data_IF_764647982997
#
_entry.id   IF_764647982997
#
_cell.length_a   1.000
_cell.length_b   1.000
_cell.length_c   1.000
_cell.angle_alpha   90.00
_cell.angle_beta   90.00
_cell.angle_gamma   90.00
#
_symmetry.space_group_name_H-M   'P 1'
#
loop_
_entity.id
_entity.type
_entity.pdbx_description
1 polymer ?
#
# COMPACT_ATOMS: atom_id res chain seq x y z
N UNK A 1 27.72 56.06 6.61
CA UNK A 1 26.31 55.10 7.37
C UNK A 1 25.43 55.51 6.12
N UNK A 2 25.05 54.51 5.66
CA UNK A 2 23.38 54.59 4.68
C UNK A 2 22.48 55.37 5.70
N UNK A 3 22.29 56.43 4.60
CA UNK A 3 20.77 57.24 5.65
C UNK A 3 19.82 56.44 4.64
N UNK A 4 18.76 55.70 5.45
CA UNK A 4 17.51 55.22 5.09
C UNK A 4 16.63 56.19 4.77
N UNK A 5 15.62 56.85 4.15
CA UNK A 5 14.60 57.14 4.39
C UNK A 5 13.14 56.66 4.97
N UNK A 6 12.64 57.20 5.87
CA UNK A 6 11.93 56.86 6.51
C UNK A 6 10.47 55.61 5.75
N UNK A 7 10.26 56.23 4.67
CA UNK A 7 9.72 55.52 3.74
C UNK A 7 10.63 54.05 3.10
N UNK A 8 11.57 53.85 2.84
CA UNK A 8 12.55 53.02 2.67
C UNK A 8 12.34 51.91 3.79
N UNK A 9 12.53 52.13 5.34
CA UNK A 9 12.79 52.00 6.46
C UNK A 9 11.43 51.04 6.41
N UNK A 10 10.33 51.92 6.53
CA UNK A 10 9.06 51.00 6.74
C UNK A 10 9.06 50.05 5.38
N UNK A 11 9.39 50.10 4.72
CA UNK A 11 9.37 48.92 3.12
C UNK A 11 10.06 47.86 3.86
N UNK A 12 11.04 47.94 4.18
CA UNK A 12 11.95 47.20 4.77
C UNK A 12 11.15 46.42 5.47
N UNK A 13 11.08 47.16 7.11
CA UNK A 13 10.86 46.65 7.91
C UNK A 13 8.53 45.68 7.77
N UNK A 14 8.34 46.21 6.98
CA UNK A 14 6.76 45.40 6.41
C UNK A 14 7.29 44.38 5.26
N UNK A 15 8.78 44.14 4.52
CA UNK A 15 8.64 42.86 3.89
C UNK A 15 9.43 41.74 5.22
N UNK A 16 9.99 42.19 6.17
CA UNK A 16 11.06 41.80 7.13
C UNK A 16 10.30 40.49 8.34
N UNK A 17 8.54 40.97 8.15
CA UNK A 17 7.39 41.14 9.03
C UNK A 17 6.53 39.91 8.51
N UNK A 18 6.50 40.62 7.24
CA UNK A 18 5.28 39.66 5.99
C UNK A 18 6.14 38.08 5.97
N UNK A 19 7.52 37.82 6.19
CA UNK A 19 7.76 36.42 5.89
C UNK A 19 7.42 35.62 7.60
N UNK A 20 7.16 36.22 8.66
CA UNK A 20 6.32 35.83 9.68
C UNK A 20 5.17 35.85 9.71
N UNK A 21 4.47 36.61 9.31
CA UNK A 21 3.21 36.85 9.28
C UNK A 21 1.94 35.69 8.23
N UNK A 22 2.85 35.86 7.02
CA UNK A 22 2.35 34.92 6.04
C UNK A 22 2.66 33.78 6.27
N UNK A 23 1.52 32.70 6.37
CA UNK A 23 2.15 31.32 6.52
C UNK A 23 2.84 30.80 4.84
N UNK A 24 3.32 30.21 5.05
CA UNK A 24 4.27 29.26 3.97
C UNK A 24 3.43 28.61 2.87
N UNK A 25 2.18 28.17 3.56
CA UNK A 25 1.36 27.85 2.84
C UNK A 25 0.52 28.87 1.98
N UNK A 26 0.30 30.35 1.96
CA UNK A 26 -0.54 30.94 1.06
C UNK A 26 1.10 31.96 -0.29
N UNK A 27 2.01 31.30 0.06
CA UNK A 27 2.95 31.27 -0.86
C UNK A 27 3.07 29.54 -1.88
N UNK A 28 2.36 28.40 -1.89
CA UNK A 28 2.65 27.62 -2.36
C UNK A 28 2.09 28.18 -3.58
N UNK A 29 3.38 28.34 -4.51
CA UNK A 29 2.68 28.25 -6.16
C UNK A 29 2.35 27.37 -6.32
N UNK A 30 1.06 26.83 -7.16
CA UNK A 30 0.57 25.97 -7.75
C UNK A 30 1.77 24.84 -8.14
N UNK A 31 2.22 24.31 -7.96
CA UNK A 31 3.47 23.13 -8.03
C UNK A 31 2.18 22.58 -9.18
N UNK A 32 2.76 22.78 -10.48
CA UNK A 32 2.46 21.95 -11.62
C UNK A 32 1.99 20.38 -10.75
N UNK A 33 0.71 20.15 -11.27
CA UNK A 33 0.10 19.29 -10.98
C UNK A 33 1.44 17.77 -11.40
N UNK A 34 2.40 17.41 -10.66
CA UNK A 34 2.82 16.19 -11.28
C UNK A 34 2.18 15.25 -11.84
N UNK A 35 2.33 14.87 -13.03
CA UNK A 35 1.78 13.60 -13.73
C UNK A 35 2.29 12.38 -13.39
N UNK A 36 3.82 12.57 -12.65
CA UNK A 36 4.06 11.16 -12.24
C UNK A 36 2.99 10.25 -10.83
N UNK A 37 2.89 9.26 -11.22
CA UNK A 37 2.68 7.81 -10.62
C UNK A 37 3.31 7.26 -9.79
N UNK A 38 3.45 6.80 -8.83
CA UNK A 38 4.34 6.68 -7.58
C UNK A 38 3.65 5.23 -7.18
N UNK A 39 4.70 3.49 -7.42
CA UNK A 39 4.51 2.34 -7.22
C UNK A 39 5.50 2.28 -5.66
N UNK A 40 5.17 1.54 -4.83
CA UNK A 40 6.10 1.32 -3.57
C UNK A 40 6.15 -0.38 -3.52
N UNK A 41 6.62 -1.12 -3.96
CA UNK A 41 6.59 -2.59 -4.03
C UNK A 41 7.64 -2.98 -2.65
N UNK A 42 7.11 -3.69 -2.28
CA UNK A 42 7.44 -4.04 -1.05
C UNK A 42 7.45 -5.74 -0.80
N UNK A 43 8.55 -6.20 -0.55
CA UNK A 43 8.40 -8.08 -0.51
C UNK A 43 8.16 -8.09 1.12
N UNK A 44 7.36 -8.10 1.47
CA UNK A 44 7.15 -7.34 2.96
C UNK A 44 7.05 -8.61 4.14
N UNK A 45 7.06 -10.30 3.93
CA UNK A 45 7.58 -11.26 4.53
C UNK A 45 9.00 -11.29 4.44
N UNK A 46 9.89 -10.02 4.06
CA UNK A 46 10.95 -10.28 4.58
C UNK A 46 12.21 -10.79 3.75
N UNK A 47 13.29 -10.33 2.64
CA UNK A 47 13.62 -10.76 2.14
C UNK A 47 15.36 -10.57 2.06
N UNK A 48 16.25 -11.17 2.37
CA UNK A 48 17.77 -11.71 3.05
C UNK A 48 18.65 -11.13 1.35
N UNK A 49 20.09 -9.81 1.83
CA UNK A 49 20.46 -9.87 0.75
C UNK A 49 21.09 -11.43 0.83
N UNK A 50 21.29 -12.37 0.81
CA UNK A 50 22.06 -13.00 0.85
C UNK A 50 21.66 -14.23 -0.95
N UNK A 51 19.80 -14.36 -0.29
CA UNK A 51 19.17 -15.01 -1.16
C UNK A 51 18.82 -14.23 -2.37
N UNK A 52 18.76 -12.62 -2.47
CA UNK A 52 18.51 -11.57 -3.61
C UNK A 52 19.88 -11.48 -4.15
N UNK A 53 20.52 -9.97 -3.55
CA UNK A 53 21.30 -9.23 -4.52
C UNK A 53 22.60 -9.92 -4.01
N UNK A 54 23.13 -10.51 -3.44
CA UNK A 54 24.31 -11.23 -3.37
C UNK A 54 24.78 -11.84 -4.99
N UNK A 55 25.72 -12.13 -5.17
CA UNK A 55 25.96 -13.23 -6.07
C UNK A 55 25.40 -14.99 -6.58
N UNK A 56 25.08 -15.76 -5.45
CA UNK A 56 24.32 -16.27 -5.83
C UNK A 56 22.90 -16.43 -5.41
N UNK A 57 22.43 -15.28 -4.88
CA UNK A 57 20.95 -14.94 -4.64
C UNK A 57 20.58 -14.52 -5.82
N UNK A 58 21.05 -13.87 -7.21
CA UNK A 58 20.31 -13.47 -8.38
C UNK A 58 19.74 -14.48 -8.70
N UNK A 59 20.11 -15.49 -8.53
CA UNK A 59 19.30 -16.68 -9.19
C UNK A 59 17.68 -16.47 -9.18
N UNK A 60 17.50 -16.48 -8.12
CA UNK A 60 16.22 -16.19 -7.60
C UNK A 60 15.14 -14.80 -7.45
N UNK A 61 16.29 -13.78 -8.05
CA UNK A 61 15.35 -12.65 -8.44
C UNK A 61 15.41 -12.16 -9.84
N UNK A 62 15.75 -12.99 -11.09
CA UNK A 62 16.14 -12.20 -12.30
C UNK A 62 15.22 -10.99 -12.75
N UNK A 63 14.04 -10.98 -12.62
CA UNK A 63 12.88 -10.12 -13.25
C UNK A 63 13.76 -8.84 -12.25
N UNK A 64 13.52 -8.81 -10.78
CA UNK A 64 15.00 -7.85 -10.37
C UNK A 64 16.11 -6.95 -10.88
N UNK A 65 16.24 -8.04 -11.49
CA UNK A 65 17.76 -7.76 -11.98
C UNK A 65 17.75 -6.93 -12.90
N UNK A 66 16.52 -7.37 -13.75
CA UNK A 66 16.31 -6.80 -15.23
C UNK A 66 16.21 -5.08 -15.19
N UNK A 67 15.29 -4.68 -14.22
CA UNK A 67 15.59 -3.43 -13.37
C UNK A 67 16.22 -2.61 -12.78
N UNK A 68 17.30 -3.03 -12.56
CA UNK A 68 18.46 -2.44 -12.27
C UNK A 68 19.01 -1.60 -12.64
N UNK A 69 19.53 -1.82 -14.42
CA UNK A 69 20.01 -0.65 -15.16
C UNK A 69 18.71 0.37 -15.25
N UNK A 70 17.57 0.28 -15.26
CA UNK A 70 16.41 1.18 -15.13
C UNK A 70 16.26 2.61 -14.25
N UNK A 71 17.05 2.63 -13.29
CA UNK A 71 17.15 2.91 -12.01
C UNK A 71 18.51 2.82 -11.07
N UNK A 72 17.96 3.48 -10.05
CA UNK A 72 18.91 3.57 -8.89
C UNK A 72 19.60 2.73 -8.00
N UNK A 73 20.35 1.53 -8.31
CA UNK A 73 20.95 0.57 -7.29
C UNK A 73 21.40 1.16 -6.08
N UNK A 74 20.68 1.02 -5.14
CA UNK A 74 20.87 1.53 -3.60
C UNK A 74 22.04 0.12 -2.78
N UNK A 75 22.86 -0.14 -3.27
CA UNK A 75 24.12 -1.42 -2.89
C UNK A 75 23.50 -1.64 -1.40
N UNK A 76 23.45 -0.77 -0.13
CA UNK A 76 23.95 -0.21 0.90
C UNK A 76 22.68 0.27 1.64
N UNK A 77 21.57 -0.22 2.18
CA UNK A 77 20.34 -0.15 2.76
C UNK A 77 20.58 -0.56 4.19
N UNK A 78 20.40 0.14 4.99
CA UNK A 78 20.49 0.26 6.61
C UNK A 78 18.92 0.42 6.88
N UNK A 79 18.00 -0.61 8.26
CA UNK A 79 17.44 -0.11 9.03
C UNK A 79 17.63 0.51 10.01
N UNK A 80 17.38 1.39 10.96
CA UNK A 80 18.07 1.61 12.25
C UNK A 80 16.94 1.56 13.39
N UNK A 81 15.33 0.92 12.76
CA UNK A 81 14.48 1.35 13.58
C UNK A 81 13.74 -0.11 14.06
N UNK A 82 12.60 -0.45 14.06
CA UNK A 82 12.12 -1.69 14.40
C UNK A 82 12.25 -2.65 13.07
N UNK A 83 12.96 -3.94 12.99
CA UNK A 83 12.37 -5.18 12.03
C UNK A 83 11.19 -5.81 11.72
N UNK A 84 10.50 -5.57 12.09
CA UNK A 84 9.29 -5.83 11.86
C UNK A 84 8.28 -5.36 10.56
N UNK A 85 7.64 -6.12 10.23
CA UNK A 85 7.15 -6.21 9.13
C UNK A 85 6.77 -5.09 8.87
N UNK A 86 5.55 -4.99 9.63
CA UNK A 86 4.67 -3.62 9.96
C UNK A 86 4.94 -2.00 10.36
N UNK A 87 5.97 -2.17 11.31
CA UNK A 87 6.73 -1.26 11.36
C UNK A 87 7.74 -0.85 10.15
N UNK A 88 8.49 -1.44 9.96
CA UNK A 88 9.17 -1.72 8.28
C UNK A 88 8.91 -0.72 7.20
N UNK A 89 7.39 -1.51 7.23
CA UNK A 89 6.76 -0.84 6.12
C UNK A 89 5.94 0.38 5.90
N UNK A 90 5.40 0.70 7.67
CA UNK A 90 4.94 2.02 8.31
C UNK A 90 6.14 2.60 7.78
N UNK A 91 7.66 2.66 8.35
CA UNK A 91 8.85 3.61 8.11
C UNK A 91 8.89 4.11 6.68
N UNK A 92 8.86 3.49 5.41
CA UNK A 92 9.24 3.86 4.23
C UNK A 92 7.93 4.76 4.21
N UNK A 93 6.71 4.10 4.52
CA UNK A 93 5.10 5.13 3.91
C UNK A 93 5.09 6.22 4.71
N UNK A 94 6.37 7.00 5.54
CA UNK A 94 5.78 7.53 6.60
C UNK A 94 7.39 8.44 6.40
N UNK A 95 8.47 8.32 6.24
CA UNK A 95 9.66 8.73 6.18
C UNK A 95 10.19 8.66 7.62
N UNK A 96 9.95 7.99 8.91
CA UNK A 96 10.32 8.15 10.01
C UNK A 96 11.00 6.85 10.76
N UNK A 97 11.56 6.61 11.32
CA UNK A 97 11.68 5.32 12.47
C UNK A 97 10.53 5.64 13.37
N UNK A 98 9.73 4.12 13.26
CA UNK A 98 8.85 4.45 14.73
C UNK A 98 8.87 3.49 15.34
N UNK A 99 8.39 3.07 16.75
CA UNK A 99 7.97 1.97 17.04
C UNK A 99 6.28 2.29 17.51
N UNK A 100 5.65 1.15 16.63
CA UNK A 100 4.21 0.57 17.36
C UNK A 100 3.98 -0.92 17.44
N UNK A 101 2.47 -0.95 17.51
CA UNK A 101 2.38 -2.21 17.70
C UNK A 101 2.80 -3.32 16.34
N UNK A 102 3.22 -4.20 16.67
CA UNK A 102 4.16 -5.15 15.48
C UNK A 102 2.78 -5.63 14.36
N UNK A 103 1.89 -5.85 15.12
CA UNK A 103 0.77 -6.97 14.42
C UNK A 103 -0.71 -5.36 13.36
N UNK A 104 0.18 -4.34 13.90
CA UNK A 104 -0.68 -3.19 13.34
C UNK A 104 -2.38 -2.94 13.75
N UNK A 105 -2.55 -3.70 15.36
CA UNK A 105 -3.75 -3.35 15.74
C UNK A 105 -3.44 -1.52 16.09
N UNK A 106 -2.55 -1.40 16.13
CA UNK A 106 -2.12 0.52 15.87
C UNK A 106 -1.68 1.35 14.52
N UNK A 107 -2.55 2.10 14.22
CA UNK A 107 -2.01 2.99 13.09
C UNK A 107 -0.72 3.72 13.31
N UNK A 108 0.10 3.57 12.03
CA UNK A 108 1.10 4.34 11.91
C UNK A 108 0.50 5.73 13.36
N UNK A 109 1.59 5.90 13.98
CA UNK A 109 1.56 7.43 14.54
C UNK A 109 1.62 8.35 13.79
N UNK A 110 2.23 9.00 13.16
CA UNK A 110 2.71 10.10 12.45
C UNK A 110 2.22 9.76 10.69
N UNK A 111 2.16 11.17 10.28
CA UNK A 111 1.25 11.22 8.71
C UNK A 111 2.15 9.96 7.82
N UNK A 112 1.15 9.52 7.21
CA UNK A 112 1.48 8.54 5.81
C UNK A 112 1.56 9.15 4.57
N UNK A 113 2.19 9.10 3.62
CA UNK A 113 2.61 9.74 2.31
C UNK A 113 1.35 9.76 1.69
N UNK A 114 0.31 8.67 1.92
CA UNK A 114 -0.89 9.17 1.05
C UNK A 114 -1.77 10.18 2.29
N UNK A 115 -1.64 10.44 3.26
CA UNK A 115 -2.34 11.23 4.00
C UNK A 115 -2.08 12.91 3.70
N UNK A 116 -0.59 13.21 3.42
CA UNK A 116 0.36 13.99 3.66
C UNK A 116 0.13 13.94 1.83
N UNK A 117 0.28 13.67 0.75
CA UNK A 117 -0.52 13.59 -0.43
C UNK A 117 -1.70 14.28 -0.95
N UNK A 118 -2.98 13.24 -0.05
CA UNK A 118 -4.20 13.92 -0.41
C UNK A 118 -4.81 15.32 0.46
N UNK A 119 -3.96 15.39 1.13
CA UNK A 119 -4.08 16.80 2.17
C UNK A 119 -3.35 18.01 1.42
N UNK A 120 -2.21 18.10 0.85
CA UNK A 120 -1.53 18.65 0.10
C UNK A 120 -2.25 19.05 -1.08
N UNK A 121 -2.44 18.07 -1.89
CA UNK A 121 -2.58 17.56 -3.46
C UNK A 121 -3.96 18.08 -3.59
N UNK A 122 -5.23 17.84 -2.53
CA UNK A 122 -6.69 18.00 -2.66
C UNK A 122 -7.12 16.88 -3.68
N UNK A 123 -6.35 15.57 -3.80
CA UNK A 123 -6.38 14.25 -4.61
C UNK A 123 -7.79 13.63 -4.07
N UNK A 124 -8.10 13.08 -4.85
CA UNK A 124 -9.52 12.00 -4.37
C UNK A 124 -8.97 10.72 -3.49
N UNK A 125 -9.76 10.36 -3.08
CA UNK A 125 -9.43 8.70 -2.23
C UNK A 125 -8.83 7.99 -2.99
N UNK A 126 -9.20 7.69 -4.71
CA UNK A 126 -8.91 7.15 -5.24
C UNK A 126 -8.12 7.02 -6.19
N UNK A 127 -7.42 8.21 -5.58
CA UNK A 127 -5.61 8.57 -6.36
C UNK A 127 -4.73 7.98 -5.12
N UNK A 128 -4.94 7.04 -4.23
CA UNK A 128 -4.21 6.70 -3.29
C UNK A 128 -4.40 5.15 -3.16
N UNK A 129 -3.33 4.19 -2.67
CA UNK A 129 -4.15 2.80 -2.75
C UNK A 129 -2.58 1.83 -1.97
N UNK A 130 -3.20 1.58 -0.50
CA UNK A 130 -2.38 0.37 -0.25
C UNK A 130 -3.10 -1.27 -0.11
N UNK A 131 -2.16 -2.34 -1.12
CA UNK A 131 -2.95 -3.42 -1.33
C UNK A 131 -1.71 -4.41 -0.84
N UNK A 132 -2.38 -4.93 0.06
CA UNK A 132 -1.36 -6.06 0.81
C UNK A 132 -1.98 -7.02 1.24
N UNK A 133 -0.82 -8.57 1.37
CA UNK A 133 -1.79 -9.74 1.88
C UNK A 133 -1.78 -9.97 3.09
N UNK A 134 -1.12 -9.38 4.24
CA UNK A 134 -1.40 -9.79 5.39
C UNK A 134 -2.34 -8.26 6.14
N UNK A 135 -3.22 -9.26 7.13
CA UNK A 135 -4.29 -8.60 8.03
C UNK A 135 -3.25 -7.32 8.33
N UNK A 136 -2.31 -7.36 9.26
CA UNK A 136 -1.56 -6.26 9.96
C UNK A 136 -1.45 -5.23 9.14
N UNK A 137 -1.52 -5.22 7.82
CA UNK A 137 -1.84 -3.69 7.26
C UNK A 137 -2.92 -2.93 7.02
N UNK A 138 -4.08 -3.28 7.92
CA UNK A 138 -5.21 -2.81 7.85
C UNK A 138 -5.63 -1.12 7.87
N UNK A 139 -4.72 -1.08 8.91
CA UNK A 139 -4.39 0.09 9.22
C UNK A 139 -2.92 1.04 8.87
N UNK A 140 -2.73 0.72 7.65
CA UNK A 140 -1.40 1.19 6.73
C UNK A 140 -1.91 2.56 6.00
N UNK A 141 -3.32 2.79 5.47
CA UNK A 141 -3.69 3.82 4.76
C UNK A 141 -3.72 5.15 5.74
N UNK A 142 -3.59 4.84 7.06
CA UNK A 142 -4.07 5.92 7.72
C UNK A 142 -3.20 6.22 8.86
N UNK A 143 -3.04 7.40 9.30
CA UNK A 143 -2.44 7.72 11.19
C UNK A 143 -3.11 8.33 12.49
N UNK A 144 -2.29 8.17 13.57
CA UNK A 144 -3.13 8.27 14.55
C UNK A 144 -2.80 9.95 14.61
N UNK A 145 -2.19 10.62 14.03
CA UNK A 145 -1.88 11.60 14.11
C UNK A 145 -3.36 13.09 13.84
N UNK A 146 -3.51 13.90 15.20
CA UNK A 146 -5.14 14.14 14.76
C UNK A 146 -4.80 15.49 13.82
N UNK A 147 -3.97 15.76 13.17
CA UNK A 147 -4.05 16.65 11.90
C UNK A 147 -4.52 16.22 10.50
N UNK A 148 -4.15 14.86 10.81
CA UNK A 148 -4.70 13.84 9.70
C UNK A 148 -5.49 12.63 9.80
N UNK A 149 -5.41 11.26 9.37
CA UNK A 149 -6.44 10.19 9.37
C UNK A 149 -7.45 10.13 8.70
N UNK A 150 -8.25 9.24 8.18
CA UNK A 150 -9.31 8.78 7.61
C UNK A 150 -9.45 9.64 6.89
N UNK A 151 -9.72 10.98 6.70
CA UNK A 151 -9.77 12.41 6.06
C UNK A 151 -9.25 12.11 4.67
N UNK A 152 -7.71 11.99 5.37
CA UNK A 152 -7.13 12.26 3.87
C UNK A 152 -6.58 10.11 3.71
N UNK A 153 -6.65 9.25 4.61
CA UNK A 153 -6.44 8.13 3.95
C UNK A 153 -5.91 7.53 3.20
N UNK A 154 -5.30 6.77 2.50
CA UNK A 154 -5.09 6.13 1.54
C UNK A 154 -6.20 4.91 1.41
N UNK A 155 -6.82 4.11 0.21
CA UNK A 155 -7.42 3.32 0.72
C UNK A 155 -6.47 1.81 0.78
N UNK A 156 -7.33 0.93 1.53
CA UNK A 156 -6.59 -0.21 1.90
C UNK A 156 -7.33 -1.42 1.48
N UNK A 157 -6.84 -2.54 0.87
CA UNK A 157 -7.15 -3.54 0.55
C UNK A 157 -6.97 -4.76 0.76
N UNK A 158 -7.25 -6.00 1.65
CA UNK A 158 -6.56 -7.21 2.16
C UNK A 158 -6.95 -8.31 1.33
N UNK A 159 -6.12 -8.92 0.57
CA UNK A 159 -6.88 -9.43 -0.87
C UNK A 159 -6.82 -11.19 -0.11
N UNK A 160 -6.41 -11.09 0.47
CA UNK A 160 -6.28 -12.99 1.33
C UNK A 160 -6.90 -13.15 2.36
N UNK A 161 -7.79 -11.92 3.12
CA UNK A 161 -8.62 -11.65 4.34
C UNK A 161 -10.19 -11.98 3.89
N UNK A 162 -10.20 -11.40 2.05
CA UNK A 162 -11.49 -11.24 1.46
C UNK A 162 -11.60 -12.99 1.60
N UNK A 163 -10.79 -13.27 0.80
CA UNK A 163 -10.89 -14.94 -0.05
C UNK A 163 -11.12 -15.81 1.48
N UNK A 164 -10.38 -15.62 2.52
CA UNK A 164 -10.74 -16.29 4.40
C UNK A 164 -12.55 -16.00 4.57
N UNK A 165 -12.93 -14.96 4.63
CA UNK A 165 -14.04 -14.42 4.94
C UNK A 165 -14.98 -15.08 3.97
N UNK A 166 -15.12 -15.26 2.90
CA UNK A 166 -15.96 -15.71 1.95
C UNK A 166 -15.76 -17.40 1.89
N UNK A 167 -14.62 -18.10 2.29
CA UNK A 167 -14.25 -19.62 2.28
C UNK A 167 -15.10 -20.20 3.53
N UNK A 168 -14.90 -19.41 4.67
CA UNK A 168 -15.29 -18.98 6.33
C UNK A 168 -17.08 -19.42 6.01
N UNK A 169 -18.03 -18.00 5.49
CA UNK A 169 -19.06 -17.88 5.08
C UNK A 169 -19.91 -19.23 4.05
N UNK A 170 -18.99 -19.76 3.31
CA UNK A 170 -19.42 -20.85 2.48
C UNK A 170 -19.35 -21.96 3.76
N UNK A 171 -18.42 -22.64 4.02
CA UNK A 171 -18.40 -23.69 5.24
C UNK A 171 -19.47 -23.67 6.05
N UNK A 172 -19.71 -22.23 7.00
CA UNK A 172 -20.32 -22.22 7.93
C UNK A 172 -21.96 -22.20 7.57
N UNK A 173 -22.27 -21.77 6.30
CA UNK A 173 -23.94 -21.97 5.86
C UNK A 173 -23.73 -23.59 5.54
N UNK A 174 -23.41 -24.22 5.03
CA UNK A 174 -23.31 -25.63 5.02
C UNK A 174 -22.70 -26.92 5.11
N UNK A 175 -22.28 -27.18 5.94
CA UNK A 175 -21.43 -28.13 6.46
C UNK A 175 -21.38 -29.34 6.12
N UNK A 176 -21.68 -29.29 4.27
CA UNK A 176 -21.45 -30.03 3.36
C UNK A 176 -21.33 -29.71 2.12
N UNK A 177 -21.20 -28.37 1.75
CA UNK A 177 -21.12 -27.87 0.36
C UNK A 177 -19.36 -27.38 0.42
N UNK A 178 -19.02 -28.34 -0.52
CA UNK A 178 -16.98 -28.28 -0.51
C UNK A 178 -16.99 -26.80 -0.86
N UNK A 179 -16.11 -26.63 -0.30
CA UNK A 179 -14.79 -25.65 -0.87
C UNK A 179 -13.84 -25.62 -2.21
N UNK A 180 -14.53 -26.90 -2.68
CA UNK A 180 -13.77 -26.95 -3.54
C UNK A 180 -14.30 -27.06 -5.39
N UNK A 181 -15.59 -26.21 -5.07
CA UNK A 181 -16.38 -25.55 -5.88
C UNK A 181 -16.36 -24.30 -5.79
N UNK A 182 -15.65 -23.57 -7.27
CA UNK A 182 -14.89 -22.32 -7.55
C UNK A 182 -16.09 -21.36 -7.63
N UNK A 183 -17.36 -21.74 -8.05
CA UNK A 183 -18.64 -21.28 -8.68
C UNK A 183 -19.27 -20.65 -7.21
N UNK A 184 -19.67 -21.56 -6.41
CA UNK A 184 -19.84 -21.17 -5.18
C UNK A 184 -19.14 -19.72 -4.26
N UNK A 185 -17.62 -19.96 -4.50
CA UNK A 185 -16.62 -19.05 -3.46
C UNK A 185 -16.95 -18.03 -4.29
N UNK A 186 -17.24 -17.71 -5.65
CA UNK A 186 -17.14 -16.86 -6.59
C UNK A 186 -18.54 -15.83 -6.03
N UNK A 187 -19.80 -16.53 -6.08
CA UNK A 187 -20.89 -16.18 -5.50
C UNK A 187 -20.78 -15.65 -4.24
N UNK A 188 -20.38 -16.26 -3.27
CA UNK A 188 -20.07 -16.12 -2.04
C UNK A 188 -19.34 -14.91 -1.52
N UNK A 189 -18.30 -14.18 -2.47
CA UNK A 189 -17.25 -13.22 -2.61
C UNK A 189 -18.51 -12.16 -3.11
N UNK A 190 -19.22 -12.55 -4.37
CA UNK A 190 -19.70 -11.18 -4.71
C UNK A 190 -21.03 -10.83 -3.50
N UNK A 191 -21.39 -11.49 -2.73
CA UNK A 191 -22.29 -11.38 -1.77
C UNK A 191 -21.33 -9.95 -0.56
N UNK A 192 -20.30 -11.11 -0.13
CA UNK A 192 -19.39 -10.35 0.69
C UNK A 192 -18.90 -9.00 0.06
N UNK A 193 -19.10 -8.51 -0.67
CA UNK A 193 -18.84 -7.20 -1.62
C UNK A 193 -20.22 -6.59 -1.55
N UNK A 194 -21.27 -7.15 -1.80
CA UNK A 194 -22.57 -6.31 -1.52
C UNK A 194 -22.70 -5.78 -0.12
N UNK A 195 -22.63 -6.29 0.89
CA UNK A 195 -23.15 -6.86 2.03
C UNK A 195 -22.66 -5.24 2.63
N UNK A 196 -21.74 -4.64 1.99
CA UNK A 196 -21.49 -2.94 2.40
C UNK A 196 -19.90 -3.33 3.95
N UNK A 197 -19.32 -1.87 4.09
CA UNK A 197 -18.50 -1.98 4.21
C UNK A 197 -17.18 -1.57 5.05
N UNK A 198 -18.06 -2.43 6.11
CA UNK A 198 -17.07 -1.88 7.57
C UNK A 198 -16.62 -3.63 7.97
N UNK A 199 -15.73 -4.07 7.83
CA UNK A 199 -15.07 -5.47 8.25
C UNK A 199 -13.46 -5.63 7.98
N UNK A 200 -13.17 -6.60 8.94
CA UNK A 200 -11.43 -6.64 9.05
C UNK A 200 -10.58 -6.87 7.69
N UNK A 201 -10.10 -6.49 7.11
CA UNK A 201 -10.11 -6.46 5.53
C UNK A 201 -9.72 -5.30 4.79
N UNK A 202 -10.04 -4.56 4.94
CA UNK A 202 -10.31 -3.47 3.48
C UNK A 202 -10.84 -2.12 4.25
N UNK A 203 -10.47 -1.08 4.04
CA UNK A 203 -10.75 0.22 4.64
C UNK A 203 -10.49 1.28 3.62
N UNK A 204 -11.40 2.08 2.56
CA UNK A 204 -11.72 2.20 1.53
C UNK A 204 -12.43 3.42 2.12
N UNK A 205 -11.67 4.67 1.95
CA UNK A 205 -12.39 5.78 2.47
C UNK A 205 -13.58 6.06 1.29
N UNK A 206 -14.99 6.26 2.31
CA UNK A 206 -15.47 6.91 1.52
C UNK A 206 -16.30 7.83 0.71
N UNK A 207 -16.46 7.53 -0.79
CA UNK A 207 -15.85 8.43 -1.73
C UNK A 207 -17.13 8.56 -2.61
N UNK A 208 -18.42 7.60 -2.40
CA UNK A 208 -20.42 7.83 -2.61
C UNK A 208 -20.21 6.42 -3.42
N UNK A 209 -21.73 6.36 -2.90
CA UNK A 209 -22.08 5.45 -3.56
C UNK A 209 -21.46 4.72 -5.05
N UNK A 210 -21.55 5.74 -5.90
CA UNK A 210 -21.04 4.98 -6.93
C UNK A 210 -19.33 4.03 -7.53
N UNK A 211 -18.08 4.94 -6.55
CA UNK A 211 -17.45 4.97 -6.33
C UNK A 211 -17.17 3.12 -5.65
N UNK A 212 -18.10 3.07 -4.32
CA UNK A 212 -18.04 2.15 -4.04
C UNK A 212 -18.15 1.24 -4.94
N UNK A 213 -18.93 0.85 -5.97
CA UNK A 213 -19.76 -0.22 -7.16
C UNK A 213 -18.73 -0.39 -8.20
N UNK A 214 -17.63 0.31 -8.42
CA UNK A 214 -16.23 0.73 -9.49
C UNK A 214 -15.15 -0.43 -8.66
N UNK A 215 -15.30 0.13 -7.41
CA UNK A 215 -14.06 -0.91 -6.27
C UNK A 215 -14.70 -1.91 -6.59
N UNK A 216 -15.78 -2.40 -6.13
CA UNK A 216 -16.09 -3.59 -6.42
C UNK A 216 -16.06 -4.43 -7.64
N UNK A 217 -16.25 -3.49 -8.18
CA UNK A 217 -16.27 -4.16 -9.88
C UNK A 217 -14.86 -4.89 -10.30
N UNK A 218 -14.09 -3.47 -9.75
CA UNK A 218 -12.16 -4.38 -9.97
C UNK A 218 -11.97 -5.40 -9.33
N UNK A 219 -12.21 -5.29 -8.37
CA UNK A 219 -11.85 -6.58 -7.10
C UNK A 219 -12.31 -7.80 -7.36
N UNK A 220 -13.60 -7.75 -7.67
CA UNK A 220 -14.36 -8.75 -8.40
C UNK A 220 -13.54 -9.40 -9.38
N UNK A 221 -13.65 -8.70 -10.67
CA UNK A 221 -12.87 -9.12 -11.87
C UNK A 221 -11.04 -9.40 -11.24
N UNK A 222 -10.61 -8.82 -10.69
CA UNK A 222 -9.15 -9.25 -9.89
C UNK A 222 -9.41 -11.20 -9.33
N UNK A 223 -10.51 -11.50 -8.85
CA UNK A 223 -10.65 -11.93 -8.05
C UNK A 223 -11.38 -13.43 -8.82
N UNK A 224 -11.88 -13.37 -9.97
CA UNK A 224 -12.66 -14.18 -11.04
C UNK A 224 -10.92 -14.58 -12.03
N UNK A 225 -10.54 -13.02 -12.02
CA UNK A 225 -9.19 -13.64 -12.79
C UNK A 225 -8.08 -14.85 -11.54
N UNK A 226 -8.09 -14.32 -10.35
CA UNK A 226 -7.25 -15.51 -9.80
C UNK A 226 -8.06 -16.86 -9.39
N UNK A 227 -9.50 -17.09 -9.71
CA UNK A 227 -10.09 -18.19 -9.60
C UNK A 227 -10.38 -19.06 -10.83
N UNK A 228 -9.99 -18.48 -11.93
CA UNK A 228 -10.08 -19.27 -13.68
C UNK A 228 -9.53 -18.89 -14.39
N UNK A 229 -7.91 -18.32 -13.35
CA UNK A 229 -6.91 -18.36 -14.17
C UNK A 229 -6.10 -19.57 -15.54
N UNK A 230 -5.70 -19.46 -16.27
CA UNK A 230 -5.26 -20.87 -16.98
C UNK A 230 -3.98 -21.75 -16.23
N UNK A 231 -3.51 -20.88 -14.79
CA UNK A 231 -3.52 -21.95 -13.88
C UNK A 231 -3.59 -21.37 -12.24
N UNK A 232 -4.30 -22.46 -12.24
CA UNK A 232 -4.76 -22.31 -10.39
C UNK A 232 -3.47 -21.73 -9.88
N UNK A 233 -4.29 -20.73 -9.02
CA UNK A 233 -2.98 -20.01 -8.48
C UNK A 233 -2.70 -20.40 -7.03
N UNK A 234 -1.49 -20.25 -6.69
CA UNK A 234 -1.00 -21.04 -5.79
C UNK A 234 -1.07 -20.61 -3.87
N UNK A 235 -0.99 -18.82 -4.37
CA UNK A 235 0.01 -18.30 -3.56
C UNK A 235 -0.97 -16.71 -3.35
N UNK A 236 -0.46 -15.96 -1.77
CA UNK A 236 -1.34 -15.23 -1.47
C UNK A 236 -0.66 -13.91 -2.59
N UNK A 237 0.61 -13.81 -2.87
CA UNK A 237 0.98 -12.62 -3.42
C UNK A 237 0.17 -13.01 -4.94
N UNK A 238 0.45 -13.60 -5.65
CA UNK A 238 -0.60 -13.78 -6.79
C UNK A 238 -1.59 -13.31 -7.08
N UNK A 239 -2.61 -13.55 -5.75
CA UNK A 239 -3.54 -12.76 -5.45
C UNK A 239 -3.63 -10.87 -5.27
N UNK A 240 -2.41 -10.87 -4.49
CA UNK A 240 -2.34 -9.35 -3.93
C UNK A 240 -1.91 -8.91 -5.56
N UNK A 241 -1.35 -9.35 -6.84
CA UNK A 241 -0.61 -8.95 -7.84
C UNK A 241 -1.91 -8.59 -9.00
N UNK A 242 -2.77 -9.83 -8.67
CA UNK A 242 -4.76 -9.63 -9.73
C UNK A 242 -4.94 -8.30 -9.17
N UNK A 243 -5.78 -8.34 -7.74
CA UNK A 243 -6.22 -7.05 -7.65
C UNK A 243 -5.58 -5.93 -7.51
N UNK A 244 -4.11 -6.43 -7.42
CA UNK A 244 -3.01 -4.81 -7.89
C UNK A 244 -3.24 -4.06 -9.09
N UNK A 245 -3.73 -5.26 -10.09
CA UNK A 245 -3.24 -4.81 -11.43
C UNK A 245 -4.76 -4.23 -11.66
N UNK A 246 -5.90 -5.02 -11.19
CA UNK A 246 -7.08 -4.70 -11.84
C UNK A 246 -7.47 -3.08 -11.45
N UNK A 247 -6.93 -2.69 -9.65
CA UNK A 247 -6.88 -1.68 -9.27
C UNK A 247 -6.51 -0.59 -10.32
N UNK A 248 -4.96 -0.97 -10.27
CA UNK A 248 -4.49 -0.03 -11.41
C UNK A 248 -5.03 0.23 -12.92
N UNK A 249 -5.76 -0.73 -13.50
CA UNK A 249 -6.50 -0.46 -14.89
C UNK A 249 -7.39 0.48 -14.49
N UNK A 250 -8.72 0.30 -13.56
CA UNK A 250 -9.52 1.14 -13.50
C UNK A 250 -9.58 2.19 -12.72
N UNK A 251 -8.70 2.47 -12.24
CA UNK A 251 -8.44 3.63 -11.15
C UNK A 251 -7.40 4.64 -11.61
N UNK A 252 -6.11 4.07 -12.21
CA UNK A 252 -4.60 4.50 -12.68
C UNK A 252 -4.28 5.18 -10.92
N UNK A 253 -4.26 5.16 -10.04
CA UNK A 253 -3.60 5.92 -9.25
C UNK A 253 -2.08 6.68 -9.09
N UNK A 254 -2.46 7.55 -8.44
CA UNK A 254 -1.22 8.40 -8.23
C UNK A 254 -0.09 7.87 -6.95
N UNK A 255 -0.07 7.12 -6.45
CA UNK A 255 0.60 6.77 -5.42
C UNK A 255 -0.35 5.50 -5.07
N UNK A 256 0.84 4.32 -4.94
CA UNK A 256 0.11 3.17 -4.59
C UNK A 256 1.21 2.11 -3.45
N UNK A 257 0.84 1.97 -2.57
CA UNK A 257 1.98 0.52 -1.95
C UNK A 257 1.24 -1.09 -2.72
N UNK A 258 2.18 -1.72 -2.83
CA UNK A 258 2.04 -3.29 -2.85
C UNK A 258 3.06 -3.70 -1.89
N UNK A 259 2.55 -4.98 -1.54
CA UNK A 259 3.24 -5.41 -0.34
C UNK A 259 2.51 -7.23 -0.03
N UNK A 260 4.23 -7.78 -0.79
CA UNK A 260 3.93 -8.69 -0.75
C UNK A 260 4.39 -9.33 0.41
N UNK A 261 3.98 -11.21 0.45
CA UNK A 261 4.36 -11.74 2.24
C UNK A 261 4.46 -13.03 2.00
N UNK A 262 4.67 -13.75 0.78
CA UNK A 262 4.77 -15.16 0.92
C UNK A 262 6.28 -15.71 1.53
N UNK A 263 6.78 -14.97 1.36
CA UNK A 263 8.35 -15.03 2.21
C UNK A 263 8.60 -15.22 3.33
N UNK A 264 7.06 -14.71 4.02
CA UNK A 264 7.27 -14.39 5.66
C UNK A 264 6.71 -16.33 6.06
N UNK A 265 6.94 -17.25 4.95
CA UNK A 265 6.82 -18.55 5.14
C UNK A 265 8.35 -18.88 6.22
N UNK A 266 9.19 -17.76 6.03
CA UNK A 266 10.69 -18.05 7.12
C UNK A 266 10.34 -18.29 7.75
N UNK A 267 9.38 -18.19 8.80
CA UNK A 267 9.14 -18.07 10.22
C UNK A 267 8.58 -19.29 10.96
N UNK A 268 7.92 -20.48 9.71
CA UNK A 268 7.28 -21.63 10.06
C UNK A 268 7.50 -22.94 8.92
N UNK A 269 7.92 -22.63 7.92
CA UNK A 269 8.72 -23.29 6.18
C UNK A 269 9.94 -23.75 6.23
N UNK A 270 10.37 -24.85 5.29
CA UNK A 270 11.67 -25.08 5.40
C UNK A 270 12.26 -24.00 4.15
N UNK A 271 13.32 -24.03 4.47
CA UNK A 271 14.16 -23.32 3.33
C UNK A 271 13.68 -23.13 2.23
N UNK A 272 13.90 -24.14 1.21
CA UNK A 272 13.02 -24.06 0.44
C UNK A 272 12.08 -23.19 -0.30
N UNK A 273 10.79 -23.44 0.76
CA UNK A 273 9.67 -23.15 0.56
C UNK A 273 9.97 -21.47 1.07
N UNK A 274 11.06 -21.16 1.18
CA UNK A 274 11.31 -19.42 1.57
C UNK A 274 11.84 -19.35 0.12
N UNK A 275 12.21 -19.56 -0.58
CA UNK A 275 13.25 -19.63 -1.75
C UNK A 275 12.23 -19.78 -2.90
N UNK A 276 11.26 -20.79 -2.54
CA UNK A 276 10.37 -20.71 -3.80
C UNK A 276 9.27 -19.22 -3.68
N UNK A 277 8.86 -19.12 -2.50
CA UNK A 277 8.20 -17.72 -2.41
C UNK A 277 9.17 -16.43 -3.18
N UNK A 278 10.60 -16.35 -2.57
CA UNK A 278 10.87 -15.47 -3.42
C UNK A 278 10.82 -15.02 -4.66
N UNK A 279 10.86 -16.33 -5.31
CA UNK A 279 11.01 -16.87 -6.96
C UNK A 279 9.87 -16.53 -7.49
N UNK A 280 8.65 -16.97 -6.67
CA UNK A 280 7.69 -16.75 -7.21
C UNK A 280 7.01 -15.19 -7.24
N UNK A 281 7.26 -14.47 -6.27
CA UNK A 281 7.02 -12.94 -6.41
C UNK A 281 7.69 -12.32 -7.19
N UNK A 282 9.25 -12.18 -7.61
CA UNK A 282 9.82 -12.16 -8.51
C UNK A 282 9.31 -11.81 -9.71
N UNK A 283 8.64 -13.54 -10.15
CA UNK A 283 8.03 -13.53 -11.42
C UNK A 283 7.09 -12.73 -11.95
N UNK A 284 6.63 -11.96 -10.41
CA UNK A 284 5.10 -11.29 -10.78
C UNK A 284 5.30 -9.61 -11.26
N UNK A 285 6.84 -9.81 -10.80
CA UNK A 285 7.58 -8.20 -11.18
C UNK A 285 7.85 -8.10 -12.33
#
# INVERSE_FOLDING_TARGET
>A
MLQLTKRQFIRLAGLSIADRIIPRWLHAESLARSQNKVIIVTFGGGVRYSETFAPEGVRNIPRLLELKPEGFFYRNCLNSGVLSHFNSTASIVRGNWQRVDDFGFQPPASPTLFELYRKQRSVRAIDTWAIATNKSFASMGTSSDSGFGERFGGNVVLPKQLLLEAVQSVVGKRPGGGVANRDVVLEHLENILNEGYEGVGWTISKAGRGLDQKVRAALLQGLVEYINGPEAPTSGDELTFFITREVMREFAPRLLLVNFWDMDIAHWGSYSLYLQAITKTDRLC
#
